data_IF_534578845715
#
_entry.id   IF_534578845715
#
_cell.length_a   1.000
_cell.length_b   1.000
_cell.length_c   1.000
_cell.angle_alpha   90.00
_cell.angle_beta   90.00
_cell.angle_gamma   90.00
#
_symmetry.space_group_name_H-M   'P 1'
#
loop_
_entity.id
_entity.type
_entity.pdbx_description
1 polymer ?
#
# COMPACT_ATOMS: atom_id res chain seq x y z
N UNK A 1 2.88 9.93 11.86
CA UNK A 1 1.53 8.43 11.93
C UNK A 1 1.34 7.91 13.35
N UNK A 2 0.70 6.65 13.61
CA UNK A 2 1.10 6.31 15.27
C UNK A 2 0.75 4.01 14.71
N UNK A 3 1.98 3.94 15.38
CA UNK A 3 1.84 2.36 15.00
C UNK A 3 1.43 1.76 15.94
N UNK A 4 0.41 0.62 16.18
CA UNK A 4 0.87 -0.15 14.81
C UNK A 4 0.44 0.06 13.57
N UNK A 5 -0.46 0.83 13.22
CA UNK A 5 -1.53 1.31 12.09
C UNK A 5 -0.49 1.47 10.47
N UNK A 6 0.57 1.83 10.75
CA UNK A 6 1.55 2.18 9.71
C UNK A 6 1.93 1.58 9.47
N UNK A 7 1.96 -0.31 9.70
CA UNK A 7 2.87 -1.01 9.58
C UNK A 7 1.81 -1.77 8.52
N UNK A 8 0.50 -1.65 8.71
CA UNK A 8 -0.97 -2.56 7.77
C UNK A 8 -0.27 -2.38 6.21
N UNK A 9 0.48 -1.34 5.26
CA UNK A 9 0.62 -1.62 3.99
C UNK A 9 1.87 -2.31 4.40
N UNK A 10 3.03 -2.68 5.35
CA UNK A 10 4.15 -3.65 4.80
C UNK A 10 3.40 -5.06 5.21
N UNK A 11 2.75 -4.92 5.62
CA UNK A 11 2.30 -6.31 6.14
C UNK A 11 1.61 -7.07 4.72
N UNK A 12 0.47 -5.81 3.72
CA UNK A 12 0.05 -6.12 2.83
C UNK A 12 1.14 -6.80 1.95
N UNK A 13 2.36 -6.00 1.84
CA UNK A 13 3.23 -5.76 0.77
C UNK A 13 3.69 -7.31 1.07
N UNK A 14 4.50 -7.64 2.25
CA UNK A 14 5.35 -9.00 2.49
C UNK A 14 4.53 -10.17 3.55
N UNK A 15 4.21 -11.14 2.59
CA UNK A 15 3.63 -12.27 3.51
C UNK A 15 4.81 -13.21 3.78
N UNK A 16 4.83 -13.99 5.12
CA UNK A 16 5.28 -14.88 5.96
C UNK A 16 4.48 -15.96 5.25
N UNK A 17 5.16 -16.80 4.68
CA UNK A 17 5.15 -18.35 4.76
C UNK A 17 5.66 -19.55 4.91
N UNK A 18 5.33 -20.18 5.57
CA UNK A 18 5.33 -21.29 6.71
C UNK A 18 6.43 -22.68 6.07
N UNK A 19 7.54 -22.70 6.07
CA UNK A 19 8.69 -23.59 5.19
C UNK A 19 7.68 -25.08 5.72
N UNK A 20 7.25 -26.36 5.02
CA UNK A 20 6.82 -27.47 5.49
C UNK A 20 7.59 -28.22 6.57
N UNK A 21 8.96 -27.23 7.39
CA UNK A 21 9.46 -27.90 8.32
C UNK A 21 8.90 -27.15 9.85
N UNK A 22 7.81 -26.68 9.45
CA UNK A 22 7.60 -25.36 10.85
C UNK A 22 8.60 -24.35 10.95
N UNK A 23 9.66 -24.16 10.25
CA UNK A 23 9.71 -23.17 10.47
C UNK A 23 9.70 -21.46 9.42
N UNK A 24 9.49 -20.22 10.21
CA UNK A 24 9.29 -18.98 9.32
C UNK A 24 10.17 -18.82 7.92
N UNK A 25 10.20 -19.22 6.74
CA UNK A 25 10.05 -19.10 5.58
C UNK A 25 10.37 -17.77 5.27
N UNK A 26 10.93 -17.53 4.24
CA UNK A 26 11.74 -16.35 3.37
C UNK A 26 10.07 -15.57 3.30
N UNK A 27 9.97 -13.98 3.61
CA UNK A 27 8.81 -13.02 3.32
C UNK A 27 9.35 -13.40 1.51
N UNK A 28 7.74 -13.28 0.99
CA UNK A 28 8.13 -13.21 -0.51
C UNK A 28 6.81 -11.81 -0.76
N UNK A 29 7.25 -10.84 -1.99
CA UNK A 29 6.20 -9.90 -2.05
C UNK A 29 5.27 -10.10 -2.57
N UNK A 30 4.11 -9.76 -1.86
CA UNK A 30 2.61 -9.88 -2.65
C UNK A 30 2.28 -9.21 -3.71
N UNK A 31 1.55 -9.90 -5.05
CA UNK A 31 0.96 -9.05 -6.61
C UNK A 31 0.03 -7.80 -5.53
N UNK A 32 -0.77 -7.75 -4.44
CA UNK A 32 -1.60 -7.24 -3.94
C UNK A 32 -0.90 -5.28 -4.59
N UNK A 33 -1.77 -4.47 -5.26
CA UNK A 33 -1.54 -2.86 -5.71
C UNK A 33 -1.52 -2.06 -4.40
N UNK A 34 -0.58 -1.68 -4.00
CA UNK A 34 -1.13 -0.99 -3.02
C UNK A 34 -0.76 0.84 -3.32
N UNK A 35 -1.66 1.57 -3.19
CA UNK A 35 -1.87 3.24 -4.00
C UNK A 35 -1.65 4.09 -2.71
N UNK A 36 -0.57 5.15 -2.72
CA UNK A 36 -0.80 6.14 -1.45
C UNK A 36 -1.79 7.30 -1.98
N UNK A 37 -2.19 7.75 -1.14
CA UNK A 37 -2.71 8.73 -1.35
C UNK A 37 -2.47 10.11 -0.25
N UNK A 38 -1.25 10.94 -0.84
CA UNK A 38 -1.15 11.88 0.05
C UNK A 38 -0.58 13.16 -0.38
N UNK A 39 -0.80 14.41 0.46
CA UNK A 39 -0.14 15.88 0.16
C UNK A 39 1.32 15.50 -0.05
N UNK A 40 2.28 14.76 0.74
CA UNK A 40 3.57 14.26 0.66
C UNK A 40 3.94 13.36 0.60
N UNK A 41 4.80 12.44 0.03
CA UNK A 41 5.69 11.13 0.07
C UNK A 41 5.61 10.75 1.63
N UNK A 42 5.38 9.64 1.85
CA UNK A 42 5.68 8.91 3.17
C UNK A 42 6.80 8.34 3.17
N UNK A 43 7.20 7.37 4.32
CA UNK A 43 8.64 6.56 4.43
C UNK A 43 7.87 4.87 3.12
N UNK A 44 6.83 4.72 3.40
CA UNK A 44 6.07 3.45 2.47
C UNK A 44 6.66 3.90 0.94
N UNK A 45 6.32 5.12 0.27
CA UNK A 45 7.04 5.49 -1.08
C UNK A 45 8.35 4.85 -1.43
N UNK A 46 9.49 5.72 -0.41
CA UNK A 46 10.28 5.69 -0.46
C UNK A 46 11.34 4.38 -0.40
N UNK A 47 10.71 3.41 0.67
CA UNK A 47 11.13 2.08 0.33
C UNK A 47 10.53 1.47 -0.53
N UNK A 48 9.26 1.87 -1.32
CA UNK A 48 9.04 1.04 -2.51
C UNK A 48 7.88 -0.06 -1.86
N UNK A 49 7.24 0.32 -0.76
CA UNK A 49 5.85 -0.63 -0.07
C UNK A 49 4.93 0.19 -1.26
N UNK A 50 4.44 1.43 -1.44
CA UNK A 50 3.57 1.44 -2.37
C UNK A 50 3.90 1.20 -4.19
N UNK A 51 2.61 0.89 -5.15
CA UNK A 51 2.97 0.57 -6.21
C UNK A 51 3.29 1.79 -7.10
N UNK A 52 2.17 2.93 -6.00
CA UNK A 52 1.93 4.44 -7.06
C UNK A 52 2.09 5.38 -5.99
N UNK A 53 1.98 6.26 -6.09
CA UNK A 53 1.87 7.49 -5.26
C UNK A 53 0.67 9.06 -5.90
N UNK A 54 -0.10 9.13 -5.49
CA UNK A 54 -1.13 10.11 -6.02
C UNK A 54 -1.23 11.11 -5.02
N UNK A 55 0.21 12.29 -5.18
CA UNK A 55 0.08 13.72 -4.67
C UNK A 55 -1.15 14.68 -4.49
N UNK A 56 -1.68 14.51 -3.29
CA UNK A 56 -2.31 15.98 -3.00
C UNK A 56 -3.01 15.30 -2.11
N UNK A 57 -4.35 16.66 -1.58
CA UNK A 57 -5.39 16.03 -0.36
C UNK A 57 -6.07 15.16 -0.33
N UNK A 58 -6.73 14.21 0.31
CA UNK A 58 -7.33 13.24 0.39
C UNK A 58 -8.67 13.37 0.00
N UNK A 59 -9.38 14.71 0.64
CA UNK A 59 -10.53 15.62 0.10
C UNK A 59 -10.68 16.09 -1.49
N UNK A 60 -9.73 16.17 -1.87
CA UNK A 60 -9.88 16.53 -3.41
C UNK A 60 -9.56 15.44 -4.18
N UNK A 61 -8.66 14.91 -4.09
CA UNK A 61 -8.19 13.68 -4.87
C UNK A 61 -9.23 12.56 -4.85
N UNK A 62 -9.81 12.21 -3.45
CA UNK A 62 -10.51 10.95 -3.60
C UNK A 62 -12.10 11.14 -4.42
N UNK A 63 -12.54 12.10 -4.51
CA UNK A 63 -14.19 12.71 -5.29
C UNK A 63 -13.56 12.70 -6.55
N UNK A 64 -12.53 13.35 -7.37
CA UNK A 64 -11.73 13.03 -8.48
C UNK A 64 -11.70 11.29 -8.75
N UNK A 65 -11.09 10.42 -8.28
CA UNK A 65 -11.24 8.95 -8.30
C UNK A 65 -12.64 8.87 -8.52
N UNK A 66 -13.55 8.82 -7.47
CA UNK A 66 -14.92 8.40 -7.80
C UNK A 66 -15.61 8.61 -9.26
N UNK A 67 -15.20 10.27 -9.93
CA UNK A 67 -15.67 10.64 -10.53
C UNK A 67 -14.93 9.57 -12.46
N UNK A 68 -13.69 9.49 -12.38
CA UNK A 68 -13.13 8.77 -12.93
C UNK A 68 -13.74 8.03 -13.17
N UNK A 69 -13.94 6.74 -12.15
CA UNK A 69 -14.21 5.59 -12.25
C UNK A 69 -15.74 5.19 -12.85
N UNK A 70 -16.90 6.36 -12.79
CA UNK A 70 -17.88 6.53 -13.08
C UNK A 70 -18.35 6.54 -14.69
N UNK A 71 -17.05 7.54 -15.13
CA UNK A 71 -16.76 7.68 -16.65
C UNK A 71 -15.89 6.09 -17.48
N UNK A 72 -15.16 5.48 -16.40
CA UNK A 72 -14.55 4.39 -17.04
C UNK A 72 -15.31 2.72 -17.11
N UNK A 73 -16.79 3.48 -16.46
CA UNK A 73 -17.96 2.03 -16.22
C UNK A 73 -18.81 2.36 -17.31
#
# INVERSE_FOLDING_TARGET
>A
MVYPFANLPRITRFRFGTLPSGLYGTSYRTAVKIIEVNAEPTQLTHEGISDYLIEGKVGEILPRIVDEVKRAS
#
